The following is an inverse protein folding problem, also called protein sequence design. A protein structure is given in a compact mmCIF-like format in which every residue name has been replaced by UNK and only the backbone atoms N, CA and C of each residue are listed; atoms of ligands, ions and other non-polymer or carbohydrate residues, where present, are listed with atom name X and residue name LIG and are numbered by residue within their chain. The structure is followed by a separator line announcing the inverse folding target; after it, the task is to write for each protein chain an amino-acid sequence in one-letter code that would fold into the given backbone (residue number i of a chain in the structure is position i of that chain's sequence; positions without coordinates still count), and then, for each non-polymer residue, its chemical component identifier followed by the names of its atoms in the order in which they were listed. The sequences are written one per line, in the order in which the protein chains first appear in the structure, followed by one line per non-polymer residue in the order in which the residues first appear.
data_IF_053580534259
#
_entry.id   IF_053580534259
#
_cell.length_a   1.000
_cell.length_b   1.000
_cell.length_c   1.000
_cell.angle_alpha   90.00
_cell.angle_beta   90.00
_cell.angle_gamma   90.00
#
_symmetry.space_group_name_H-M   'P 1'
#
loop_
_entity.id
_entity.type
_entity.pdbx_description
1 polymer ?
#
# COMPACT_ATOMS: atom_id res chain seq x y z
N UNK A 1 -6.48 -13.03 -1.06
CA UNK A 1 -5.38 -12.07 -1.77
C UNK A 1 -4.51 -12.75 -2.20
N UNK A 2 -3.10 -13.28 -2.21
CA UNK A 2 -2.49 -13.19 -2.81
C UNK A 2 -3.00 -13.97 -4.40
N UNK A 3 -3.47 -15.08 -4.03
CA UNK A 3 -4.15 -16.46 -5.13
C UNK A 3 -4.76 -15.14 -6.09
N UNK A 4 -5.67 -14.48 -5.36
CA UNK A 4 -6.84 -13.74 -6.12
C UNK A 4 -6.09 -12.49 -6.99
N UNK A 5 -5.09 -11.83 -6.42
CA UNK A 5 -4.46 -11.20 -7.36
C UNK A 5 -3.55 -11.93 -8.59
N UNK A 6 -2.55 -12.84 -8.32
CA UNK A 6 -2.25 -13.63 -9.33
C UNK A 6 -3.17 -14.05 -10.19
N UNK A 7 -4.50 -13.85 -9.74
CA UNK A 7 -5.44 -14.65 -11.13
C UNK A 7 -5.88 -13.47 -11.98
N UNK A 8 -5.71 -12.20 -11.27
CA UNK A 8 -6.36 -11.09 -12.13
C UNK A 8 -5.31 -10.64 -12.52
N UNK A 9 -3.75 -10.97 -12.23
CA UNK A 9 -3.13 -9.51 -12.73
C UNK A 9 -1.65 -10.64 -13.48
N UNK A 10 -1.86 -11.90 -13.34
CA UNK A 10 -0.82 -12.65 -13.90
C UNK A 10 0.15 -12.72 -12.72
N UNK A 11 1.44 -13.56 -12.53
CA UNK A 11 2.10 -13.64 -12.19
C UNK A 11 3.37 -12.51 -11.40
N UNK A 12 3.37 -12.98 -9.84
CA UNK A 12 4.25 -11.43 -9.38
C UNK A 12 5.51 -12.72 -8.52
N UNK A 13 6.41 -11.19 -8.34
CA UNK A 13 7.58 -11.54 -7.65
C UNK A 13 7.44 -10.96 -6.75
N UNK A 14 7.60 -11.46 -5.23
CA UNK A 14 7.60 -11.31 -3.88
C UNK A 14 8.62 -11.00 -3.66
N UNK A 15 8.78 -9.24 -2.86
CA UNK A 15 9.91 -8.88 -2.67
C UNK A 15 10.32 -8.49 -1.28
N UNK A 16 9.19 -8.56 0.24
CA UNK A 16 8.96 -7.98 1.04
C UNK A 16 8.32 -9.02 1.55
N UNK A 17 8.30 -9.77 2.73
CA UNK A 17 6.89 -10.24 3.80
C UNK A 17 7.33 -9.45 5.07
N UNK A 18 7.70 -10.82 6.42
CA UNK A 18 7.99 -10.18 7.65
C UNK A 18 9.21 -9.57 8.03
N UNK A 19 10.23 -9.74 7.09
CA UNK A 19 11.69 -9.26 7.24
C UNK A 19 11.87 -8.11 7.38
N UNK A 20 12.41 -7.39 7.99
CA UNK A 20 13.30 -6.54 7.40
C UNK A 20 12.37 -5.09 8.51
N UNK A 21 12.75 -3.93 8.32
CA UNK A 21 12.46 -2.62 9.12
C UNK A 21 11.40 -2.13 8.55
N UNK A 22 10.20 -2.03 9.19
CA UNK A 22 8.94 -1.62 8.76
C UNK A 22 8.62 -0.16 9.72
N UNK A 23 7.42 0.17 9.16
CA UNK A 23 6.86 1.38 10.03
C UNK A 23 6.66 0.75 11.47
N UNK A 24 6.22 1.54 12.75
CA UNK A 24 5.79 0.78 13.91
C UNK A 24 4.73 0.29 13.94
N UNK A 25 3.63 0.37 13.28
CA UNK A 25 2.44 -0.28 13.11
C UNK A 25 1.83 -0.88 11.99
N UNK A 26 3.17 -1.23 10.95
CA UNK A 26 2.79 -2.09 9.67
C UNK A 26 2.50 -3.55 9.91
N UNK A 27 1.99 -3.75 8.77
CA UNK A 27 1.10 -5.26 8.83
C UNK A 27 2.08 -6.37 8.32
N UNK A 28 3.25 -6.42 7.95
CA UNK A 28 4.52 -7.18 7.84
C UNK A 28 4.81 -7.44 9.21
N UNK A 29 5.00 -6.99 9.99
CA UNK A 29 5.23 -7.32 11.40
C UNK A 29 4.19 -8.30 12.21
N UNK A 30 2.84 -8.40 11.34
CA UNK A 30 2.45 -9.63 11.85
C UNK A 30 2.22 -10.35 10.65
N UNK A 31 2.70 -10.30 9.49
CA UNK A 31 2.66 -11.54 8.29
C UNK A 31 1.41 -11.39 7.60
N UNK A 32 0.95 -10.14 7.96
CA UNK A 32 -0.50 -9.59 7.14
C UNK A 32 -0.56 -8.83 5.81
N UNK A 33 0.93 -8.71 5.45
CA UNK A 33 1.45 -7.46 4.02
C UNK A 33 2.25 -8.34 3.48
N UNK A 34 2.21 -8.01 1.66
CA UNK A 34 3.33 -8.20 1.11
C UNK A 34 3.97 -7.13 0.48
N UNK A 35 5.22 -7.23 -0.02
CA UNK A 35 5.31 -6.14 -1.20
C UNK A 35 5.92 -6.82 -2.45
N UNK A 36 5.14 -6.56 -3.67
CA UNK A 36 6.10 -7.17 -4.98
C UNK A 36 6.07 -6.39 -5.85
N UNK A 37 6.50 -6.88 -6.92
CA UNK A 37 6.66 -6.36 -8.36
C UNK A 37 5.67 -7.57 -9.33
N UNK A 38 4.76 -6.99 -9.86
CA UNK A 38 4.18 -7.35 -11.03
C UNK A 38 5.24 -7.86 -12.30
N UNK A 39 4.93 -8.76 -13.06
CA UNK A 39 5.61 -10.01 -13.90
C UNK A 39 5.05 -9.45 -15.04
N UNK A 40 3.59 -9.66 -15.53
CA UNK A 40 2.98 -9.67 -16.42
C UNK A 40 2.36 -8.36 -17.16
N UNK A 41 1.76 -7.34 -15.68
CA UNK A 41 0.89 -6.14 -15.59
C UNK A 41 1.56 -4.87 -15.41
N UNK A 42 1.04 -3.78 -15.75
CA UNK A 42 2.01 -2.72 -15.22
C UNK A 42 1.75 -2.48 -13.80
N UNK A 43 2.39 -1.77 -12.84
CA UNK A 43 2.39 -1.41 -11.63
C UNK A 43 0.79 -0.88 -10.90
N UNK A 44 0.21 0.05 -12.17
CA UNK A 44 -0.64 0.62 -12.21
C UNK A 44 -1.90 -0.22 -12.26
N UNK A 45 -2.26 -1.04 -13.08
CA UNK A 45 -3.22 -2.11 -12.99
C UNK A 45 -3.13 -3.26 -12.21
N UNK A 46 -1.93 -2.97 -11.40
CA UNK A 46 -1.63 -4.01 -9.96
C UNK A 46 -2.31 -3.57 -8.58
N UNK A 47 -2.03 -2.35 -9.07
CA UNK A 47 -2.64 -1.23 -7.81
C UNK A 47 -4.29 -1.25 -8.02
N UNK A 48 -4.35 -1.07 -9.35
CA UNK A 48 -6.22 -1.00 -9.53
C UNK A 48 -6.92 -2.44 -8.89
N UNK A 49 -6.22 -3.46 -9.49
CA UNK A 49 -6.72 -4.55 -8.99
C UNK A 49 -6.68 -5.12 -7.42
N UNK A 50 -5.81 -4.93 -7.00
CA UNK A 50 -5.53 -4.77 -5.85
C UNK A 50 -6.63 -4.48 -4.71
N UNK A 51 -6.83 -2.99 -5.35
CA UNK A 51 -8.10 -1.84 -4.43
C UNK A 51 -9.34 -2.73 -4.67
N UNK A 52 -9.75 -3.38 -5.96
CA UNK A 52 -10.83 -3.78 -6.30
C UNK A 52 -11.13 -5.25 -5.26
N UNK A 53 -10.36 -5.83 -4.65
CA UNK A 53 -10.21 -7.23 -3.87
C UNK A 53 -10.75 -6.92 -2.66
N UNK A 54 -12.03 -7.84 -2.03
CA UNK A 54 -12.29 -7.50 -1.12
C UNK A 54 -11.78 -8.13 0.09
N UNK A 55 -10.22 -9.17 0.07
CA UNK A 55 -9.85 -9.47 0.59
C UNK A 55 -8.49 -8.50 1.09
N UNK A 56 -8.80 -6.97 0.39
CA UNK A 56 -7.59 -6.20 0.69
C UNK A 56 -7.84 -5.26 1.54
N UNK A 57 -7.17 -4.99 2.67
CA UNK A 57 -7.64 -4.05 3.42
C UNK A 57 -6.59 -2.58 3.09
N UNK A 58 -5.23 -2.56 3.01
CA UNK A 58 -4.47 -1.63 2.72
C UNK A 58 -3.76 -1.85 1.05
N UNK A 59 -3.72 -0.88 0.15
CA UNK A 59 -2.92 -0.79 -0.87
C UNK A 59 -1.83 0.34 -0.87
N UNK A 60 -0.89 0.21 -1.49
CA UNK A 60 0.11 1.77 -1.46
C UNK A 60 0.98 1.08 -2.84
N UNK A 61 1.81 2.22 -3.32
CA UNK A 61 2.40 2.02 -4.66
C UNK A 61 3.56 3.21 -4.30
N UNK A 62 5.26 2.46 -4.93
CA UNK A 62 6.32 3.40 -4.90
C UNK A 62 6.74 3.94 -6.52
N UNK A 63 7.25 4.82 -6.54
CA UNK A 63 7.68 5.33 -7.57
C UNK A 63 8.51 3.98 -8.47
N UNK A 64 9.46 3.42 -7.52
CA UNK A 64 10.16 2.36 -8.58
C UNK A 64 9.68 1.05 -8.56
N UNK A 65 8.06 0.89 -9.02
CA UNK A 65 7.13 -0.13 -9.41
C UNK A 65 6.83 -1.14 -8.04
N UNK A 66 7.45 -1.14 -7.12
CA UNK A 66 6.85 -1.58 -6.00
C UNK A 66 5.66 -1.35 -5.62
N UNK A 67 4.88 -2.83 -5.12
CA UNK A 67 3.37 -2.55 -5.07
C UNK A 67 3.45 -3.18 -3.17
N UNK A 68 2.77 -2.49 -2.42
CA UNK A 68 2.39 -2.94 -1.08
C UNK A 68 0.63 -3.16 -0.98
N UNK A 69 0.56 -4.22 -0.37
CA UNK A 69 -0.80 -4.79 -0.01
C UNK A 69 -0.66 -5.68 1.41
N UNK A 70 -1.91 -5.26 1.90
CA UNK A 70 -2.34 -6.01 3.58
C UNK A 70 -3.77 -6.33 3.66
N UNK A 71 -3.87 -7.45 4.38
CA UNK A 71 -5.32 -7.69 4.81
C UNK A 71 -5.49 -7.03 6.03
N UNK A 72 -5.59 -5.89 6.63
CA UNK A 72 -5.20 -5.02 7.67
C UNK A 72 -6.92 -5.02 7.35
N UNK A 73 -7.17 -4.05 8.71
CA UNK A 73 -8.54 -3.06 9.04
C UNK A 73 -8.28 -2.28 7.76
N UNK A 74 -9.49 -2.02 6.95
CA UNK A 74 -9.61 -1.40 5.90
C UNK A 74 -9.26 0.44 5.91
N UNK A 75 -7.62 0.90 6.18
CA UNK A 75 -7.34 1.97 6.05
C UNK A 75 -7.03 2.66 4.38
N UNK A 76 -7.72 3.68 4.67
CA UNK A 76 -7.79 4.10 2.95
C UNK A 76 -5.99 4.04 2.20
N UNK A 77 -6.30 3.60 1.03
CA UNK A 77 -5.05 3.64 0.19
C UNK A 77 -3.85 4.11 0.39
N UNK A 78 -2.55 4.29 0.38
CA UNK A 78 -1.76 5.53 0.75
C UNK A 78 -0.75 5.66 -0.75
N UNK A 79 -0.61 6.48 -1.26
CA UNK A 79 0.16 7.00 -2.47
C UNK A 79 1.11 7.00 -1.46
N UNK A 80 2.66 6.12 -1.58
CA UNK A 80 3.86 6.73 -1.54
C UNK A 80 4.37 8.27 -1.61
N UNK A 81 3.53 9.41 -1.41
CA UNK A 81 4.62 10.37 -1.00
C UNK A 81 4.96 10.70 0.25
N UNK A 82 6.82 10.73 0.84
CA UNK A 82 6.45 11.20 2.42
C UNK A 82 5.01 11.92 2.69
N UNK A 83 4.62 11.75 3.94
CA UNK A 83 3.67 12.79 4.26
C UNK A 83 4.59 14.16 4.73
N UNK A 84 4.65 15.53 4.05
CA UNK A 84 4.52 16.40 4.18
C UNK A 84 3.78 16.87 5.25
N UNK A 85 4.15 17.01 6.39
CA UNK A 85 2.95 17.92 7.68
C UNK A 85 2.50 18.62 6.56
N UNK A 86 1.36 18.62 6.27
CA UNK A 86 0.71 20.01 6.13
C UNK A 86 0.52 20.61 7.47
N UNK A 87 0.91 21.42 8.02
CA UNK A 87 0.74 22.06 9.19
C UNK A 87 -0.40 22.96 8.74
N UNK A 88 -1.60 22.08 9.28
CA UNK A 88 -2.80 22.74 9.46
C UNK A 88 -2.65 24.25 9.89
N UNK A 89 -2.48 25.43 8.89
CA UNK A 89 -2.14 27.07 9.73
C UNK A 89 -3.67 26.96 10.34
N UNK A 90 -3.64 26.85 11.50
CA UNK A 90 -4.79 27.49 12.56
C UNK A 90 -4.62 29.30 12.16
N UNK A 91 -5.82 29.31 11.65
CA UNK A 91 -6.14 30.92 10.91
C UNK A 91 -6.44 31.28 12.50
N UNK A 92 -5.51 32.02 13.18
CA UNK A 92 -6.19 32.49 13.87
C UNK A 92 -6.24 34.33 13.54
N UNK A 93 -8.05 33.60 13.83
CA UNK A 93 -8.53 35.04 13.80
C UNK A 93 -8.00 35.83 15.02
N UNK A 94 -7.40 36.75 14.64
CA UNK A 94 -7.72 37.98 16.05
C UNK A 94 -7.76 39.35 14.97
N UNK A 95 -8.54 39.64 15.71
CA UNK A 95 -9.78 41.02 15.53
C UNK A 95 -8.63 41.98 16.49
N UNK A 96 -8.18 42.81 15.69
CA UNK A 96 -8.10 45.04 16.64
C UNK A 96 -7.94 45.52 15.63
#
# INVERSE_FOLDING_TARGET
MISELVAKIGPIKITSTCGGRHARNSQHYSGRAIDFRPVAASTRSAVAAAKALASTGGVGSYPNGLVHVDVGAREASWYGHKRSRRQVAYVARNSR
#
